data_IF_125364428593
#
_entry.id   IF_125364428593
#
_cell.length_a   1.000
_cell.length_b   1.000
_cell.length_c   1.000
_cell.angle_alpha   90.00
_cell.angle_beta   90.00
_cell.angle_gamma   90.00
#
_symmetry.space_group_name_H-M   'P 1'
#
loop_
_entity.id
_entity.type
_entity.pdbx_description
1 polymer ?
#
# COMPACT_ATOMS: atom_id res chain seq x y z
N UNK A 1 5.58 -9.10 17.59
CA UNK A 1 6.53 -7.62 17.08
C UNK A 1 7.20 -8.01 15.74
N UNK A 2 6.65 -6.38 14.76
CA UNK A 2 6.79 -6.63 13.33
C UNK A 2 8.11 -6.24 13.40
N UNK A 3 8.97 -6.55 12.57
CA UNK A 3 10.68 -6.23 12.44
C UNK A 3 10.43 -5.65 11.15
N UNK A 4 9.39 -5.25 10.42
CA UNK A 4 9.23 -4.92 8.62
C UNK A 4 8.73 -3.54 8.88
N UNK A 5 8.17 -3.45 9.58
CA UNK A 5 7.65 -1.86 10.06
C UNK A 5 8.12 -1.22 11.21
N UNK A 6 8.15 0.16 11.50
CA UNK A 6 8.77 0.82 11.95
C UNK A 6 8.03 2.29 12.21
N UNK A 7 8.32 3.52 13.47
CA UNK A 7 7.87 4.58 13.29
C UNK A 7 8.37 5.29 12.12
N UNK A 8 9.54 5.23 11.22
CA UNK A 8 10.29 5.53 10.60
C UNK A 8 9.80 5.04 8.84
N UNK A 9 9.48 3.88 9.17
CA UNK A 9 8.85 3.13 7.38
C UNK A 9 8.11 4.27 7.15
N UNK A 10 8.60 4.91 6.19
CA UNK A 10 7.25 5.57 5.21
C UNK A 10 6.37 4.55 4.63
N UNK A 11 5.41 4.91 4.96
CA UNK A 11 4.30 4.18 4.40
C UNK A 11 3.05 4.95 3.11
N UNK A 12 2.84 4.26 2.64
CA UNK A 12 1.89 4.53 1.32
C UNK A 12 0.40 3.61 1.47
N UNK A 13 -0.21 4.36 1.21
CA UNK A 13 -1.70 3.55 1.08
C UNK A 13 -2.31 3.38 -0.01
N UNK A 14 -2.36 2.36 -0.86
CA UNK A 14 -2.89 2.82 -2.32
C UNK A 14 -4.39 1.94 -1.54
N UNK A 15 -5.68 3.09 -2.51
CA UNK A 15 -6.97 2.53 -2.43
C UNK A 15 -7.05 3.70 -1.51
N UNK A 16 -6.68 4.84 -0.90
CA UNK A 16 -6.64 5.59 0.13
C UNK A 16 -8.14 5.98 0.50
N UNK A 17 -8.90 6.60 -0.91
CA UNK A 17 -9.88 7.09 -0.99
C UNK A 17 -11.09 5.97 -0.77
N UNK A 18 -10.92 5.07 -0.81
CA UNK A 18 -11.79 4.08 -0.60
C UNK A 18 -12.07 3.85 1.23
N UNK A 19 -13.12 3.05 1.42
CA UNK A 19 -14.10 3.59 3.00
C UNK A 19 -12.75 3.07 3.94
N UNK A 20 -12.54 1.65 3.37
CA UNK A 20 -11.85 1.30 4.24
C UNK A 20 -10.53 1.52 4.56
N UNK A 21 -9.65 1.77 3.23
CA UNK A 21 -8.46 2.71 2.79
C UNK A 21 -8.57 3.56 3.61
N UNK A 22 -9.82 4.67 3.63
CA UNK A 22 -9.12 5.99 4.33
C UNK A 22 -9.42 5.48 6.12
N UNK A 23 -10.30 4.78 6.24
CA UNK A 23 -10.25 4.26 8.03
C UNK A 23 -8.98 4.03 8.68
N UNK A 24 -8.47 3.11 7.90
CA UNK A 24 -7.42 2.24 8.63
C UNK A 24 -6.31 3.49 8.22
N UNK A 25 -5.88 4.51 6.87
CA UNK A 25 -4.68 5.27 7.19
C UNK A 25 -5.09 6.18 8.27
N UNK A 26 -6.57 6.63 8.72
CA UNK A 26 -6.25 7.69 9.84
C UNK A 26 -5.94 6.95 11.25
N UNK A 27 -6.37 5.31 11.22
CA UNK A 27 -6.32 4.69 12.41
C UNK A 27 -4.52 4.82 12.40
N UNK A 28 -4.19 4.20 11.11
CA UNK A 28 -2.50 4.32 11.01
C UNK A 28 -1.31 5.51 12.09
N UNK A 29 -2.64 6.37 11.07
CA UNK A 29 -1.97 8.02 11.52
C UNK A 29 -1.66 8.33 12.92
N UNK A 30 -3.42 7.80 13.50
CA UNK A 30 -3.66 8.33 14.74
C UNK A 30 -2.72 7.63 16.24
N UNK A 31 -2.44 6.14 15.72
CA UNK A 31 -1.23 4.90 16.04
C UNK A 31 0.16 5.82 15.94
N UNK A 32 0.43 6.44 15.40
CA UNK A 32 1.48 6.90 15.06
C UNK A 32 2.58 6.56 14.22
N UNK A 33 2.28 5.62 13.01
CA UNK A 33 2.94 5.19 11.96
C UNK A 33 2.76 6.45 10.84
N UNK A 34 3.63 6.27 10.29
CA UNK A 34 4.73 7.31 9.05
C UNK A 34 3.72 7.19 7.80
N UNK A 35 2.58 7.49 8.04
CA UNK A 35 1.81 7.42 6.63
C UNK A 35 2.36 8.84 5.77
N UNK A 36 2.87 8.85 4.46
CA UNK A 36 3.00 9.88 3.89
C UNK A 36 2.26 10.57 3.05
N UNK A 37 1.40 9.38 2.19
CA UNK A 37 0.74 9.52 1.26
C UNK A 37 -0.32 8.78 0.77
N UNK A 38 -1.19 9.02 0.03
CA UNK A 38 -2.15 7.53 -0.84
C UNK A 38 -2.16 7.54 -1.94
N UNK A 39 -2.81 6.59 -3.13
CA UNK A 39 -2.59 6.64 -4.14
C UNK A 39 -3.83 5.59 -4.57
N UNK A 40 -4.66 6.94 -5.55
CA UNK A 40 -6.04 6.27 -6.17
C UNK A 40 -6.36 6.40 -7.65
N UNK A 41 -6.20 5.60 -8.52
CA UNK A 41 -5.87 5.96 -10.08
C UNK A 41 -7.12 7.23 -10.04
N UNK A 42 -7.08 8.17 -10.84
CA UNK A 42 -7.90 9.14 -10.97
C UNK A 42 -8.15 10.27 -9.66
N UNK A 43 -7.57 9.94 -8.54
CA UNK A 43 -7.89 10.78 -7.65
C UNK A 43 -6.67 11.56 -7.18
N UNK A 44 -5.90 11.49 -8.50
CA UNK A 44 -4.86 12.31 -7.65
C UNK A 44 -4.84 13.96 -7.81
N UNK A 45 -4.28 14.27 -6.86
CA UNK A 45 -4.38 16.18 -6.72
C UNK A 45 -5.36 16.45 -5.68
N UNK A 46 -6.41 15.53 -5.23
CA UNK A 46 -6.94 15.42 -3.56
C UNK A 46 -5.96 14.85 -2.60
N UNK A 47 -6.67 15.44 -1.35
CA UNK A 47 -6.00 15.16 -0.07
C UNK A 47 -7.39 14.23 0.49
N UNK A 48 -6.50 13.45 1.74
CA UNK A 48 -7.14 12.15 2.61
C UNK A 48 -7.04 12.21 3.59
N UNK A 49 -7.88 11.68 4.60
CA UNK A 49 -7.57 12.06 6.53
C UNK A 49 -7.76 13.34 6.50
N UNK A 50 -7.69 13.07 7.94
CA UNK A 50 -8.02 14.49 8.34
C UNK A 50 -6.32 15.21 8.71
N UNK A 51 -5.75 14.29 8.18
CA UNK A 51 -3.76 15.27 8.17
C UNK A 51 -3.56 15.33 6.84
N UNK A 52 -4.80 15.90 5.42
CA UNK A 52 -4.63 16.29 4.47
C UNK A 52 -3.62 15.44 3.80
N UNK A 53 -3.17 14.02 3.55
CA UNK A 53 -2.62 13.78 3.23
C UNK A 53 -2.63 13.71 1.70
N UNK A 54 -1.34 13.76 0.87
CA UNK A 54 -1.79 14.23 -0.10
C UNK A 54 -2.59 12.59 -1.23
N UNK A 55 -3.08 13.05 -2.39
CA UNK A 55 -3.14 11.52 -3.00
C UNK A 55 -2.52 11.60 -4.70
N UNK A 56 -2.20 10.98 -4.63
CA UNK A 56 -1.12 10.44 -5.82
C UNK A 56 -2.15 9.62 -7.31
N UNK A 57 -2.23 9.78 -8.43
CA UNK A 57 -2.67 8.69 -9.11
C UNK A 57 -1.99 6.79 -9.50
N UNK A 58 -0.56 7.56 -9.29
CA UNK A 58 0.52 6.21 -9.32
C UNK A 58 1.49 6.27 -8.35
N UNK A 59 2.12 5.14 -7.91
CA UNK A 59 3.15 4.86 -6.81
C UNK A 59 4.45 5.95 -7.17
N UNK A 60 4.61 6.12 -8.76
CA UNK A 60 5.95 6.68 -9.68
C UNK A 60 5.50 8.22 -9.33
N UNK A 61 4.37 8.38 -9.53
CA UNK A 61 4.26 10.16 -9.15
C UNK A 61 4.35 10.22 -7.42
N UNK A 62 4.32 9.22 -6.49
CA UNK A 62 4.09 9.67 -5.06
C UNK A 62 6.06 9.57 -5.03
N UNK A 63 6.60 8.39 -5.92
CA UNK A 63 7.88 8.71 -5.65
C UNK A 63 8.90 9.80 -5.79
N UNK A 64 8.11 10.65 -6.81
CA UNK A 64 8.66 12.05 -6.93
C UNK A 64 9.09 12.82 -5.99
N UNK A 65 7.89 12.63 -5.23
CA UNK A 65 7.69 13.54 -3.73
C UNK A 65 8.18 12.76 -2.64
N UNK A 66 8.11 12.10 -2.24
CA UNK A 66 8.16 11.12 -1.14
C UNK A 66 9.18 9.83 -1.39
N UNK A 67 9.95 9.45 -0.47
CA UNK A 67 10.57 8.14 -0.24
C UNK A 67 9.74 7.39 0.03
N UNK A 68 9.33 5.80 -0.28
CA UNK A 68 8.40 5.07 -0.02
C UNK A 68 9.19 3.55 0.38
N UNK A 69 8.60 3.34 1.61
CA UNK A 69 9.63 2.00 2.40
C UNK A 69 8.46 0.89 2.17
N UNK A 70 7.25 1.18 2.24
CA UNK A 70 6.55 -0.06 2.24
C UNK A 70 5.05 0.97 1.54
N UNK A 71 4.20 0.09 1.59
CA UNK A 71 2.63 0.47 0.96
C UNK A 71 1.94 -0.33 1.49
N UNK A 72 0.76 -0.41 1.55
CA UNK A 72 -0.70 -0.96 2.28
C UNK A 72 -1.71 -0.69 1.09
N UNK A 73 -2.41 -2.48 0.99
CA UNK A 73 -3.29 -2.18 -0.21
C UNK A 73 -4.83 -2.27 0.26
N UNK A 74 -5.49 -1.65 -0.27
CA UNK A 74 -6.74 -1.86 0.32
C UNK A 74 -8.40 -1.42 -0.91
N UNK A 75 -7.49 -2.07 -1.97
CA UNK A 75 -8.41 -2.03 -2.79
C UNK A 75 -8.99 -3.39 -3.13
N UNK A 76 -10.02 -3.14 -3.98
CA UNK A 76 -10.85 -4.76 -4.52
C UNK A 76 -10.01 -5.73 -4.60
N UNK A 77 -10.81 -6.88 -4.96
CA UNK A 77 -10.07 -7.70 -5.59
C UNK A 77 -9.83 -8.18 -6.50
N UNK A 78 -10.09 -7.46 -7.45
CA UNK A 78 -9.96 -7.77 -9.01
C UNK A 78 -8.82 -6.53 -9.48
N UNK A 79 -8.58 -5.14 -8.33
CA UNK A 79 -7.86 -4.24 -8.69
C UNK A 79 -6.52 -4.71 -8.11
N UNK A 80 -6.74 -5.82 -6.76
CA UNK A 80 -5.11 -5.95 -6.18
C UNK A 80 -3.72 -6.24 -6.46
N UNK A 81 -4.43 -7.22 -7.67
CA UNK A 81 -2.98 -8.11 -8.62
C UNK A 81 -2.44 -6.98 -9.09
N UNK A 82 -2.55 -5.90 -10.03
CA UNK A 82 -2.21 -5.27 -10.39
C UNK A 82 -1.60 -3.99 -9.70
N UNK A 83 -2.32 -3.63 -8.11
CA UNK A 83 -1.85 -2.65 -6.98
C UNK A 83 -0.52 -3.36 -6.80
N UNK A 84 -0.32 -4.80 -6.50
CA UNK A 84 0.77 -5.66 -6.15
C UNK A 84 1.94 -5.48 -7.23
N UNK A 85 1.42 -5.28 -8.26
CA UNK A 85 2.86 -5.47 -9.57
C UNK A 85 3.16 -4.18 -9.69
N UNK A 86 2.27 -3.11 -9.54
CA UNK A 86 2.80 -2.02 -9.63
C UNK A 86 4.01 -1.46 -8.50
N UNK A 87 3.42 -1.72 -6.80
CA UNK A 87 4.74 -1.53 -6.06
C UNK A 87 5.53 -2.70 -6.52
N UNK A 88 5.62 -3.54 -7.03
CA UNK A 88 7.08 -4.71 -7.40
C UNK A 88 7.58 -3.71 -8.15
N UNK A 89 7.25 -2.96 -9.39
CA UNK A 89 7.59 -2.37 -10.29
C UNK A 89 8.39 -1.02 -10.31
N UNK A 90 8.18 -0.43 -8.81
CA UNK A 90 8.52 0.83 -8.57
C UNK A 90 9.38 0.54 -7.08
N UNK A 91 9.65 -0.94 -6.78
CA UNK A 91 10.77 -1.45 -6.20
C UNK A 91 10.20 -0.96 -4.28
N UNK A 92 9.06 -1.14 -4.28
CA UNK A 92 8.90 -0.74 -2.89
C UNK A 92 9.53 -2.19 -2.01
N UNK A 93 10.01 -1.99 -0.56
CA UNK A 93 10.51 -3.34 -0.06
C UNK A 93 9.39 -4.14 0.41
N UNK A 94 8.37 -3.36 1.26
CA UNK A 94 7.28 -4.14 1.80
C UNK A 94 5.93 -3.71 1.38
N UNK A 95 5.35 -4.71 0.96
CA UNK A 95 3.81 -4.78 0.60
C UNK A 95 3.23 -5.71 1.16
N UNK A 96 2.04 -4.72 1.46
CA UNK A 96 0.98 -5.74 2.50
C UNK A 96 -0.19 -5.50 1.84
N UNK A 97 -0.83 -6.63 1.56
CA UNK A 97 -2.43 -6.52 0.92
C UNK A 97 -3.19 -7.06 1.66
N UNK A 98 -4.30 -6.23 1.81
CA UNK A 98 -5.55 -6.89 2.95
C UNK A 98 -6.72 -7.26 1.91
N UNK A 99 -6.35 -7.07 1.00
CA UNK A 99 -7.58 -7.98 0.41
C UNK A 99 -7.72 -9.15 -0.13
N UNK A 100 -8.90 -9.59 0.10
CA UNK A 100 -9.45 -10.42 0.23
C UNK A 100 -10.19 -11.52 -1.21
N UNK A 101 -10.37 -12.76 -1.44
CA UNK A 101 -10.55 -12.90 -2.86
C UNK A 101 -9.57 -12.97 -3.82
N UNK A 102 -8.77 -12.91 -3.87
CA UNK A 102 -7.87 -12.50 -5.26
C UNK A 102 -8.01 -13.55 -6.15
N UNK A 103 -8.01 -13.72 -7.77
CA UNK A 103 -7.87 -14.70 -8.28
C UNK A 103 -6.59 -16.10 -8.28
N UNK A 104 -6.69 -17.10 -8.14
CA UNK A 104 -5.39 -17.80 -8.41
C UNK A 104 -4.48 -17.32 -9.12
N UNK A 105 -5.39 -16.91 -10.74
CA UNK A 105 -4.22 -17.03 -11.81
C UNK A 105 -3.75 -15.54 -11.76
N UNK A 106 -4.44 -14.57 -11.18
CA UNK A 106 -3.95 -13.78 -10.89
C UNK A 106 -2.73 -13.46 -10.20
N UNK A 107 -2.56 -13.90 -9.06
CA UNK A 107 -1.71 -14.39 -7.59
C UNK A 107 -0.95 -14.93 -8.21
N UNK A 108 -0.58 -15.95 -9.46
CA UNK A 108 0.17 -16.66 -9.92
C UNK A 108 1.41 -15.19 -10.47
N UNK A 109 0.56 -14.30 -11.68
CA UNK A 109 1.67 -13.58 -12.12
C UNK A 109 1.93 -12.57 -10.73
N UNK A 110 1.45 -12.42 -9.95
CA UNK A 110 2.33 -11.74 -8.63
C UNK A 110 3.35 -12.42 -8.17
N UNK A 111 3.51 -13.68 -8.00
CA UNK A 111 4.44 -14.19 -7.39
C UNK A 111 5.58 -14.68 -8.63
N UNK A 112 5.04 -14.60 -9.69
CA UNK A 112 6.49 -14.55 -11.07
C UNK A 112 7.09 -13.24 -10.63
N UNK A 113 6.76 -12.01 -10.89
CA UNK A 113 7.07 -10.89 -10.12
C UNK A 113 7.88 -10.87 -9.36
N UNK A 114 7.40 -11.22 -7.83
CA UNK A 114 8.38 -11.00 -6.82
C UNK A 114 9.33 -11.97 -6.58
N UNK A 115 9.25 -12.66 -7.52
CA UNK A 115 10.87 -14.09 -7.56
C UNK A 115 12.13 -13.04 -8.16
N UNK A 116 11.27 -12.59 -9.28
CA UNK A 116 12.33 -11.49 -10.11
C UNK A 116 12.59 -10.02 -8.92
N UNK A 117 12.26 -10.28 -7.98
CA UNK A 117 12.33 -9.06 -6.88
C UNK A 117 13.05 -9.01 -5.99
N UNK A 118 13.23 -7.72 -5.42
CA UNK A 118 13.50 -7.82 -3.85
C UNK A 118 12.31 -7.21 -2.79
N UNK A 119 11.53 -6.81 -3.46
CA UNK A 119 10.07 -7.01 -2.66
C UNK A 119 9.72 -8.12 -1.71
N UNK A 120 9.37 -7.75 -0.73
CA UNK A 120 9.00 -8.57 0.50
C UNK A 120 6.93 -8.64 0.31
N UNK A 121 6.26 -9.65 -0.32
CA UNK A 121 4.38 -9.11 -0.05
C UNK A 121 4.11 -10.23 1.01
N UNK A 122 3.31 -9.25 1.99
CA UNK A 122 2.60 -10.07 3.29
C UNK A 122 0.76 -10.19 2.42
N UNK A 123 0.39 -11.16 2.64
CA UNK A 123 -1.15 -11.08 1.98
C UNK A 123 -1.11 -12.24 0.59
N UNK A 124 -1.95 -12.00 0.33
CA UNK A 124 -3.47 -11.23 0.33
C UNK A 124 -3.78 -11.91 1.76
N UNK A 125 -5.16 -11.51 2.00
CA UNK A 125 -5.98 -11.95 2.93
C UNK A 125 -5.53 -11.56 4.69
N UNK A 126 -4.92 -10.30 4.79
CA UNK A 126 -3.73 -9.91 5.91
C UNK A 126 -4.43 -9.24 6.85
N UNK A 127 -4.38 -9.40 8.48
CA UNK A 127 -5.25 -8.25 8.89
C UNK A 127 -4.31 -7.07 8.84
N UNK A 128 -2.77 -6.94 8.35
CA UNK A 128 -2.41 -5.36 8.38
C UNK A 128 -1.28 -6.07 9.54
N UNK A 129 -0.11 -5.40 9.32
CA UNK A 129 1.18 -4.94 10.53
C UNK A 129 0.91 -4.03 11.08
N UNK A 130 1.13 -4.46 12.78
CA UNK A 130 0.77 -3.47 13.79
C UNK A 130 2.17 -3.50 14.82
N UNK A 131 3.24 -2.61 14.33
CA UNK A 131 4.36 -2.19 15.14
C UNK A 131 3.79 -1.95 16.70
N UNK A 132 4.86 -2.29 17.61
CA UNK A 132 4.38 -2.02 19.09
C UNK A 132 5.80 -0.66 19.55
#
# INVERSE_FOLDING_TARGET
MSILLNKKTSILVQGITGSEGLFHAQQMLDYGSNVVCGVTPGKGGQTATENNLPVFNSIEEAKKEFSIDATVIFVPPRFAANAILEAIKQNIGLIVCISEGIPVRDMKKVKSALDNSSSTLIGPNCPGLITA
#
